data_IF_611011300508
#
_entry.id   IF_611011300508
#
_cell.length_a   1.000
_cell.length_b   1.000
_cell.length_c   1.000
_cell.angle_alpha   90.00
_cell.angle_beta   90.00
_cell.angle_gamma   90.00
#
_symmetry.space_group_name_H-M   'P 1'
#
loop_
_entity.id
_entity.type
_entity.pdbx_description
1 polymer ?
#
# COMPACT_ATOMS: atom_id res chain seq x y z
N UNK A 1 -25.72 28.83 -37.30
CA UNK A 1 -24.95 28.42 -36.62
C UNK A 1 -24.66 28.90 -34.97
N UNK A 2 -24.75 30.16 -34.62
CA UNK A 2 -24.62 30.70 -33.36
C UNK A 2 -25.61 29.40 -32.67
N UNK A 3 -26.39 29.50 -33.02
CA UNK A 3 -27.40 28.07 -31.71
C UNK A 3 -26.83 26.99 -31.51
N UNK A 4 -26.11 26.47 -32.85
CA UNK A 4 -25.67 24.99 -32.93
C UNK A 4 -24.55 24.90 -31.61
N UNK A 5 -23.59 25.80 -32.15
CA UNK A 5 -22.35 25.72 -31.59
C UNK A 5 -23.02 26.47 -29.33
N UNK A 6 -23.73 26.83 -29.54
CA UNK A 6 -24.28 27.64 -28.21
C UNK A 6 -25.06 25.83 -27.41
N UNK A 7 -26.28 25.26 -27.75
CA UNK A 7 -26.49 23.61 -27.57
C UNK A 7 -25.48 23.18 -27.78
N UNK A 8 -24.76 22.73 -28.28
CA UNK A 8 -22.80 22.30 -28.21
C UNK A 8 -22.18 22.20 -26.84
N UNK A 9 -22.09 23.60 -26.55
CA UNK A 9 -21.60 23.86 -25.56
C UNK A 9 -22.41 23.66 -24.01
N UNK A 10 -23.75 23.35 -23.83
CA UNK A 10 -24.45 23.43 -23.67
C UNK A 10 -24.25 21.75 -22.95
N UNK A 11 -24.26 20.97 -23.97
CA UNK A 11 -24.38 19.63 -23.76
C UNK A 11 -23.02 19.18 -23.51
N UNK A 12 -21.91 19.91 -23.49
CA UNK A 12 -20.35 19.59 -23.44
C UNK A 12 -20.02 20.17 -21.78
N UNK A 13 -21.17 21.47 -21.35
CA UNK A 13 -20.89 21.48 -19.83
C UNK A 13 -21.46 20.45 -19.03
N UNK A 14 -22.90 19.95 -19.17
CA UNK A 14 -23.81 18.87 -18.65
C UNK A 14 -22.84 17.67 -18.50
N UNK A 15 -22.16 17.41 -19.40
CA UNK A 15 -21.31 16.09 -19.73
C UNK A 15 -20.12 16.35 -18.58
N UNK A 16 -19.99 17.66 -18.77
CA UNK A 16 -18.34 17.61 -17.46
C UNK A 16 -19.09 17.74 -16.09
N UNK A 17 -19.66 18.21 -15.81
CA UNK A 17 -20.78 18.34 -14.66
C UNK A 17 -21.18 16.96 -14.45
N UNK A 18 -21.16 16.44 -15.22
CA UNK A 18 -21.88 14.59 -14.88
C UNK A 18 -20.29 13.80 -14.35
N UNK A 19 -19.36 13.97 -15.40
CA UNK A 19 -18.04 13.04 -14.88
C UNK A 19 -17.44 13.83 -13.97
N UNK A 20 -17.67 15.06 -13.53
CA UNK A 20 -17.04 15.67 -12.35
C UNK A 20 -18.02 14.80 -10.65
N UNK A 21 -19.06 14.92 -11.01
CA UNK A 21 -19.76 13.95 -9.85
C UNK A 21 -19.40 12.34 -10.22
N UNK A 22 -19.03 12.04 -11.02
CA UNK A 22 -19.02 10.10 -11.30
C UNK A 22 -17.44 10.13 -10.61
N UNK A 23 -16.60 11.34 -10.85
CA UNK A 23 -15.27 10.88 -10.08
C UNK A 23 -15.32 11.62 -8.45
N UNK A 24 -16.15 12.50 -8.27
CA UNK A 24 -16.38 12.39 -6.78
C UNK A 24 -16.94 11.19 -5.95
N UNK A 25 -17.72 10.47 -6.77
CA UNK A 25 -18.26 9.53 -6.16
C UNK A 25 -17.18 8.35 -5.78
N UNK A 26 -16.58 8.07 -7.22
CA UNK A 26 -15.83 6.87 -7.51
C UNK A 26 -14.87 7.05 -6.30
N UNK A 27 -13.92 8.82 -5.94
CA UNK A 27 -13.15 8.82 -5.00
C UNK A 27 -13.56 8.54 -3.50
N UNK A 28 -14.38 9.03 -3.32
CA UNK A 28 -15.22 8.86 -2.22
C UNK A 28 -15.50 6.76 -1.43
N UNK A 29 -15.88 6.14 -2.75
CA UNK A 29 -16.23 5.06 -2.61
C UNK A 29 -14.58 4.44 -2.35
N UNK A 30 -13.61 4.51 -2.79
CA UNK A 30 -12.43 4.19 -3.03
C UNK A 30 -11.65 4.41 -1.51
N UNK A 31 -12.10 5.83 -1.33
CA UNK A 31 -11.35 6.37 0.21
C UNK A 31 -11.87 5.76 1.30
N UNK A 32 -13.03 5.79 1.30
CA UNK A 32 -14.13 5.13 2.40
C UNK A 32 -13.28 3.38 2.45
N UNK A 33 -13.63 2.98 1.64
CA UNK A 33 -12.46 1.21 1.76
C UNK A 33 -11.22 1.08 1.69
N UNK A 34 -10.34 1.83 1.55
CA UNK A 34 -9.05 2.17 1.68
C UNK A 34 -8.92 2.75 3.01
N UNK A 35 -9.31 3.59 3.86
CA UNK A 35 -9.27 4.23 4.97
C UNK A 35 -10.00 3.04 5.86
N UNK A 36 -10.65 2.25 5.56
CA UNK A 36 -11.23 1.24 6.53
C UNK A 36 -9.96 -0.12 6.18
N UNK A 37 -10.05 -0.66 5.50
CA UNK A 37 -8.67 -1.34 4.70
C UNK A 37 -7.51 -0.94 5.91
N UNK A 38 -6.96 0.67 6.00
CA UNK A 38 -5.74 0.91 6.55
C UNK A 38 -5.98 1.22 7.71
N UNK A 39 -7.25 1.11 8.51
CA UNK A 39 -6.91 1.32 9.77
C UNK A 39 -6.82 -0.29 10.90
N UNK A 40 -7.75 -1.35 9.81
CA UNK A 40 -7.11 -2.77 10.26
C UNK A 40 -5.85 -3.29 10.06
N UNK A 41 -5.28 -3.10 8.71
CA UNK A 41 -4.20 -3.90 8.30
C UNK A 41 -2.89 -2.66 9.35
N UNK A 42 -3.28 -1.60 9.79
CA UNK A 42 -2.17 -0.64 10.56
C UNK A 42 -2.38 -1.34 11.97
N UNK A 43 -3.50 -1.80 12.43
CA UNK A 43 -3.73 -2.39 13.95
C UNK A 43 -3.20 -3.92 14.12
N UNK A 44 -3.21 -4.74 12.93
CA UNK A 44 -2.45 -5.77 12.64
C UNK A 44 -1.17 -5.79 12.70
N UNK A 45 -0.13 -4.37 12.14
CA UNK A 45 1.05 -4.52 11.85
C UNK A 45 1.76 -4.05 12.85
N UNK A 46 0.92 -3.14 13.97
CA UNK A 46 1.79 -1.95 14.78
C UNK A 46 0.84 -2.06 16.31
N UNK A 47 0.01 -3.14 16.60
CA UNK A 47 -1.01 -3.26 17.64
C UNK A 47 -1.33 -1.69 18.32
N UNK A 48 -1.89 -0.85 16.97
CA UNK A 48 -1.76 0.71 17.38
C UNK A 48 -3.35 0.81 16.59
N UNK A 49 -3.56 2.30 16.39
CA UNK A 49 -4.53 2.99 16.20
C UNK A 49 -4.00 3.81 14.85
N UNK A 50 -4.99 3.40 13.39
CA UNK A 50 -4.77 4.72 12.05
C UNK A 50 -5.94 4.96 11.94
N UNK A 51 -5.57 6.02 10.76
CA UNK A 51 -6.50 6.56 9.78
C UNK A 51 -5.90 7.43 8.48
N UNK A 52 -6.31 7.42 7.65
CA UNK A 52 -6.42 7.94 6.67
C UNK A 52 -7.04 9.60 7.07
N UNK A 53 -6.56 10.65 6.49
CA UNK A 53 -7.58 11.53 6.81
C UNK A 53 -7.17 12.40 5.65
N UNK A 54 -8.35 13.41 4.82
CA UNK A 54 -8.27 14.17 3.90
C UNK A 54 -8.11 15.62 4.40
N UNK A 55 -6.97 16.69 3.77
CA UNK A 55 -6.84 18.18 3.94
C UNK A 55 -7.92 18.98 3.83
N UNK A 56 -8.96 18.68 3.04
CA UNK A 56 -9.95 19.35 2.45
C UNK A 56 -11.32 18.17 2.76
N UNK A 57 -11.85 18.07 3.23
CA UNK A 57 -13.30 17.07 3.07
C UNK A 57 -14.61 17.22 1.98
N UNK A 58 -15.02 18.95 1.54
CA UNK A 58 -15.37 19.45 0.81
C UNK A 58 -15.55 19.25 -0.66
N UNK A 59 -14.01 19.52 -0.49
CA UNK A 59 -12.93 18.77 -1.73
C UNK A 59 -11.90 18.05 -1.96
N UNK A 60 -11.99 17.10 -2.03
CA UNK A 60 -11.07 16.16 -1.40
C UNK A 60 -10.05 16.08 -3.03
N UNK A 61 -9.82 16.99 -4.23
CA UNK A 61 -9.23 16.84 -5.09
C UNK A 61 -8.02 18.65 -4.76
N UNK A 62 -8.92 19.06 -3.72
CA UNK A 62 -8.08 20.61 -3.82
C UNK A 62 -7.30 20.48 -2.61
N UNK A 63 -6.86 19.46 -1.59
CA UNK A 63 -6.09 18.97 -0.73
C UNK A 63 -5.22 17.35 -0.84
N UNK A 64 -4.09 17.71 0.12
CA UNK A 64 -3.91 16.67 0.44
C UNK A 64 -3.90 14.99 1.28
N UNK A 65 -3.74 14.25 0.67
CA UNK A 65 -4.13 12.75 1.73
C UNK A 65 -2.72 12.56 2.98
N UNK A 66 -2.96 12.75 4.84
CA UNK A 66 -2.58 12.83 5.53
C UNK A 66 -2.35 11.59 6.75
N UNK A 67 -1.88 11.18 7.55
CA UNK A 67 -2.23 9.88 7.92
C UNK A 67 -2.11 10.41 9.60
N UNK A 68 -2.61 10.02 10.29
CA UNK A 68 -2.66 9.94 11.85
C UNK A 68 -2.82 9.17 12.26
N UNK A 69 -1.56 8.45 13.11
CA UNK A 69 -1.06 7.23 13.48
C UNK A 69 -0.62 7.18 14.85
N UNK A 70 -1.22 6.21 16.04
CA UNK A 70 -1.23 5.94 16.87
C UNK A 70 -0.53 4.45 17.08
N UNK A 71 0.85 4.50 17.10
CA UNK A 71 1.79 3.26 17.48
C UNK A 71 1.37 2.90 18.73
N UNK A 72 1.50 1.39 19.29
CA UNK A 72 1.28 0.94 20.56
C UNK A 72 1.77 1.78 21.41
N UNK A 73 0.96 2.27 22.65
CA UNK A 73 1.99 2.97 23.80
C UNK A 73 2.46 4.44 23.47
N UNK A 74 1.86 5.04 22.03
CA UNK A 74 2.82 6.09 21.84
C UNK A 74 0.99 7.10 21.93
N UNK A 75 1.74 8.58 21.94
CA UNK A 75 0.28 9.65 21.63
C UNK A 75 0.06 9.71 19.96
N UNK A 76 -0.97 9.98 19.72
CA UNK A 76 -1.23 10.46 18.09
C UNK A 76 -0.08 11.05 17.33
N UNK A 77 0.52 10.80 15.94
CA UNK A 77 1.58 11.44 15.45
C UNK A 77 0.82 11.81 13.99
N UNK A 78 1.57 12.55 13.57
CA UNK A 78 1.61 12.91 11.77
C UNK A 78 2.43 11.90 11.30
N UNK A 79 2.35 11.40 10.42
CA UNK A 79 3.71 10.72 9.68
C UNK A 79 5.00 10.96 9.84
N UNK A 80 4.89 12.54 9.52
CA UNK A 80 6.47 13.48 9.71
C UNK A 80 7.33 12.93 10.85
N UNK A 81 6.33 12.91 12.16
CA UNK A 81 7.10 12.95 13.42
C UNK A 81 7.75 10.92 13.97
N UNK A 82 7.14 10.20 13.18
CA UNK A 82 7.34 9.01 13.46
C UNK A 82 9.12 8.37 12.90
N UNK A 83 9.58 7.63 13.46
CA UNK A 83 10.66 7.18 13.58
C UNK A 83 10.27 6.11 12.03
N UNK A 84 11.92 5.76 11.37
CA UNK A 84 11.84 5.54 9.85
C UNK A 84 11.23 4.14 10.29
N UNK A 85 11.19 3.10 11.22
CA UNK A 85 10.68 1.88 10.68
C UNK A 85 9.15 2.16 11.25
N UNK A 86 8.48 3.01 12.27
CA UNK A 86 7.15 3.10 12.16
C UNK A 86 6.75 4.13 10.38
N UNK A 87 7.67 4.67 10.08
CA UNK A 87 6.86 5.40 8.70
C UNK A 87 6.99 4.00 7.83
N UNK A 88 7.96 3.02 7.91
CA UNK A 88 7.91 2.09 7.01
C UNK A 88 6.58 0.94 6.77
N UNK A 89 6.45 1.02 8.37
CA UNK A 89 4.85 -0.23 8.39
C UNK A 89 3.73 0.68 8.05
N UNK A 90 3.78 2.22 8.22
CA UNK A 90 2.50 2.53 7.67
C UNK A 90 2.57 2.60 6.42
N UNK A 91 3.46 2.86 5.75
CA UNK A 91 3.62 3.34 4.42
C UNK A 91 2.68 1.45 3.85
N UNK A 92 3.60 0.68 3.93
CA UNK A 92 3.38 -0.87 3.98
C UNK A 92 1.69 -1.04 4.43
N UNK A 93 1.53 -0.65 5.47
CA UNK A 93 -0.23 -0.96 5.99
C UNK A 93 -1.04 -0.09 4.82
N UNK A 94 -0.67 1.06 3.96
CA UNK A 94 -1.53 1.77 2.98
C UNK A 94 -0.81 1.02 1.96
N UNK A 95 -0.11 0.48 1.25
CA UNK A 95 -0.09 -0.52 0.21
C UNK A 95 -0.54 -1.53 0.21
N UNK A 96 -0.80 -2.07 1.33
CA UNK A 96 -1.47 -3.08 1.33
C UNK A 96 -3.05 -3.12 1.56
N UNK A 97 -3.50 -1.80 1.71
CA UNK A 97 -4.47 -1.71 1.85
C UNK A 97 -5.53 -0.74 0.77
N UNK A 98 -4.76 -0.56 0.08
CA UNK A 98 -5.00 -0.40 -1.52
C UNK A 98 -4.78 -1.37 -1.79
N UNK A 99 -3.93 -2.60 -2.08
CA UNK A 99 -3.99 -3.97 -2.63
C UNK A 99 -5.45 -4.70 -2.26
N UNK A 100 -5.88 -4.52 -1.49
CA UNK A 100 -7.17 -5.23 -1.10
C UNK A 100 -8.37 -4.32 -1.41
N UNK A 101 -8.34 -3.18 -1.64
CA UNK A 101 -9.68 -2.37 -2.51
C UNK A 101 -9.50 -2.80 -4.06
N UNK A 102 -8.11 -2.88 -4.75
CA UNK A 102 -7.74 -2.91 -6.16
C UNK A 102 -6.83 -4.33 -6.12
N UNK A 103 -6.83 -5.48 -5.95
CA UNK A 103 -5.77 -5.85 -6.64
C UNK A 103 -4.99 -6.09 -7.36
N UNK A 104 -3.47 -6.32 -7.96
CA UNK A 104 -2.97 -6.61 -9.03
C UNK A 104 -2.37 -7.85 -8.90
N UNK A 105 -2.08 -8.39 -10.80
CA UNK A 105 -1.36 -10.15 -9.80
C UNK A 105 -0.62 -10.19 -9.42
N UNK A 106 0.41 -9.23 -9.30
CA UNK A 106 1.54 -9.40 -8.56
C UNK A 106 2.29 -8.02 -7.98
N UNK A 107 2.88 -8.36 -7.07
CA UNK A 107 3.69 -7.53 -6.04
C UNK A 107 5.23 -7.54 -6.41
N UNK A 108 6.30 -6.69 -6.17
CA UNK A 108 7.32 -6.60 -6.32
C UNK A 108 8.11 -5.83 -5.09
N UNK A 109 8.75 -5.99 -4.32
CA UNK A 109 9.01 -5.38 -2.75
C UNK A 109 11.00 -5.62 -2.79
N UNK A 110 11.84 -4.52 -2.74
CA UNK A 110 12.88 -4.55 -2.61
C UNK A 110 13.32 -3.97 -1.10
N UNK A 111 13.89 -5.07 -0.43
CA UNK A 111 14.41 -4.55 0.44
C UNK A 111 13.65 -3.44 1.55
N UNK A 112 11.94 -4.09 2.03
CA UNK A 112 11.03 -2.95 2.35
C UNK A 112 10.77 -3.21 4.23
N UNK A 113 11.81 -4.52 4.26
CA UNK A 113 12.01 -5.21 5.92
C UNK A 113 13.50 -4.56 6.23
N UNK A 114 14.31 -3.66 5.60
CA UNK A 114 15.78 -3.03 5.83
C UNK A 114 15.48 -2.31 7.04
N UNK A 115 14.60 -1.16 7.72
CA UNK A 115 14.67 -0.46 8.51
C UNK A 115 13.34 -0.99 9.87
N UNK A 116 12.93 -2.07 9.83
CA UNK A 116 12.22 -2.86 10.54
C UNK A 116 12.72 -3.68 11.91
N UNK A 117 12.37 -3.63 12.87
CA UNK A 117 13.07 -4.80 13.96
C UNK A 117 12.33 -6.21 13.52
N UNK A 118 12.69 -7.02 14.22
CA UNK A 118 12.53 -8.72 14.15
C UNK A 118 11.06 -9.16 13.95
N UNK A 119 10.22 -8.59 15.03
CA UNK A 119 9.28 -8.65 15.11
C UNK A 119 7.98 -8.12 14.39
N UNK A 120 8.50 -7.17 13.82
CA UNK A 120 7.77 -6.29 12.92
C UNK A 120 7.80 -6.80 11.12
N UNK A 121 9.00 -7.57 11.28
CA UNK A 121 9.45 -7.90 9.78
C UNK A 121 8.62 -9.83 9.96
N UNK A 122 8.67 -10.38 11.29
CA UNK A 122 7.54 -11.46 11.50
C UNK A 122 5.62 -11.05 11.21
N UNK A 123 5.29 -10.21 11.50
CA UNK A 123 4.22 -9.70 11.26
C UNK A 123 3.97 -9.36 9.94
N UNK A 124 4.73 -8.50 9.25
CA UNK A 124 4.49 -8.59 8.01
C UNK A 124 5.18 -9.63 6.79
N UNK A 125 5.84 -10.54 7.28
CA UNK A 125 5.83 -11.91 6.48
C UNK A 125 4.34 -12.78 6.87
N UNK A 126 4.18 -12.41 7.77
CA UNK A 126 2.62 -13.35 8.03
C UNK A 126 1.54 -12.87 7.33
N UNK A 127 1.75 -11.23 6.95
CA UNK A 127 0.23 -10.78 6.57
C UNK A 127 0.55 -11.04 5.02
N UNK A 128 1.75 -10.77 4.20
CA UNK A 128 2.26 -11.38 3.08
C UNK A 128 1.62 -12.47 2.96
N UNK A 129 2.07 -13.69 3.58
CA UNK A 129 1.83 -15.03 3.20
C UNK A 129 0.08 -15.50 3.37
N UNK A 130 -0.50 -14.34 3.76
CA UNK A 130 -1.99 -14.39 3.93
C UNK A 130 -2.47 -14.15 2.48
N UNK A 131 -1.96 -12.26 2.16
CA UNK A 131 -2.38 -11.92 0.80
C UNK A 131 -1.93 -12.81 -0.27
N UNK A 132 -0.43 -13.53 -0.30
CA UNK A 132 -0.48 -14.04 -1.37
C UNK A 132 -1.45 -14.99 -1.78
N UNK A 133 -2.18 -15.44 -1.21
CA UNK A 133 -3.57 -16.54 -1.53
C UNK A 133 -4.10 -16.02 -2.82
N UNK A 134 -3.93 -14.67 -2.71
CA UNK A 134 -4.81 -13.90 -4.05
C UNK A 134 -3.96 -13.41 -5.51
N UNK A 135 -2.49 -13.10 -4.56
CA UNK A 135 -1.69 -12.33 -5.76
C UNK A 135 -0.13 -12.97 -5.58
N UNK A 136 0.60 -12.94 -6.79
CA UNK A 136 2.09 -12.99 -6.21
C UNK A 136 2.99 -12.20 -5.78
N UNK A 137 3.60 -12.55 -4.91
CA UNK A 137 4.91 -11.67 -4.54
C UNK A 137 6.01 -12.15 -4.46
N UNK A 138 7.02 -10.71 -5.25
CA UNK A 138 8.10 -11.46 -5.20
C UNK A 138 9.00 -10.07 -4.44
N UNK A 139 9.92 -10.88 -3.58
CA UNK A 139 10.44 -10.00 -2.34
C UNK A 139 11.54 -10.03 -2.22
N UNK A 140 12.73 -9.60 -2.33
CA UNK A 140 14.18 -8.98 -2.12
C UNK A 140 14.51 -8.66 -0.76
N UNK A 141 14.77 -9.92 0.13
CA UNK A 141 14.93 -10.05 1.26
C UNK A 141 16.15 -10.74 1.84
N UNK A 142 16.81 -10.19 3.39
CA UNK A 142 18.05 -10.95 4.28
C UNK A 142 17.80 -11.43 5.02
N UNK A 143 16.10 -11.08 5.25
CA UNK A 143 15.59 -11.08 6.81
C UNK A 143 15.23 -12.81 6.97
N UNK A 144 15.38 -13.57 7.82
CA UNK A 144 14.76 -14.50 7.90
C UNK A 144 13.19 -14.71 8.27
N UNK A 145 12.69 -14.05 9.01
CA UNK A 145 11.37 -14.58 8.61
C UNK A 145 10.56 -14.66 7.12
N UNK A 146 11.34 -13.22 6.42
CA UNK A 146 10.22 -13.35 5.35
C UNK A 146 10.91 -14.44 4.03
N UNK A 147 12.50 -15.19 4.12
CA UNK A 147 12.99 -16.08 3.54
C UNK A 147 12.27 -17.28 3.72
N UNK A 148 11.91 -17.79 5.08
CA UNK A 148 11.06 -18.62 5.64
C UNK A 148 9.67 -18.89 5.27
N UNK A 149 8.72 -17.31 5.11
CA UNK A 149 7.65 -17.33 4.32
C UNK A 149 7.23 -17.41 3.02
N UNK A 150 8.10 -17.93 2.48
CA UNK A 150 8.81 -17.86 0.68
C UNK A 150 8.08 -19.23 0.44
N UNK A 151 7.25 -19.44 -0.54
CA UNK A 151 6.71 -20.70 -1.24
C UNK A 151 8.07 -21.12 -1.93
N UNK A 152 8.91 -20.20 -2.86
CA UNK A 152 9.90 -20.41 -3.62
C UNK A 152 11.37 -19.42 -3.06
N UNK A 153 12.26 -20.11 -3.08
CA UNK A 153 13.19 -19.54 -2.53
C UNK A 153 14.29 -19.40 -3.69
N UNK A 154 15.04 -17.80 -4.62
CA UNK A 154 15.65 -17.66 -5.57
C UNK A 154 16.87 -16.33 -4.80
N UNK A 155 18.11 -18.00 -5.06
CA UNK A 155 19.14 -17.17 -4.25
C UNK A 155 20.31 -17.08 -5.32
N UNK A 156 20.31 -15.22 -5.02
CA UNK A 156 21.47 -14.74 -6.15
C UNK A 156 22.93 -14.86 -5.47
N UNK A 157 24.15 -14.97 -5.75
CA UNK A 157 25.42 -15.05 -5.21
C UNK A 157 26.30 -14.66 -6.48
N UNK A 158 27.58 -13.62 -5.84
CA UNK A 158 28.86 -13.66 -6.91
C UNK A 158 29.54 -15.05 -6.88
N UNK A 159 30.37 -15.28 -7.74
CA UNK A 159 31.42 -16.19 -7.26
C UNK A 159 32.45 -15.42 -7.62
N UNK A 160 33.52 -16.56 -7.24
CA UNK A 160 35.11 -15.65 -7.61
C UNK A 160 35.67 -15.38 -9.35
N UNK A 161 34.32 -16.02 -9.58
CA UNK A 161 34.84 -15.60 -11.33
C UNK A 161 34.49 -14.12 -11.19
N UNK A 162 33.77 -13.80 -10.36
CA UNK A 162 32.53 -12.21 -10.54
C UNK A 162 31.24 -12.45 -11.40
N UNK A 163 31.48 -13.54 -12.37
CA UNK A 163 30.03 -14.20 -12.58
C UNK A 163 28.88 -14.48 -11.49
N UNK A 164 27.36 -14.48 -11.94
CA UNK A 164 26.20 -14.20 -11.04
C UNK A 164 25.95 -15.95 -10.71
N UNK A 165 25.83 -16.15 -10.05
CA UNK A 165 24.94 -17.70 -9.85
C UNK A 165 23.96 -17.55 -9.27
N UNK A 166 22.66 -18.29 -9.70
CA UNK A 166 21.13 -18.37 -9.39
C UNK A 166 21.03 -19.49 -9.00
N UNK A 167 20.33 -19.75 -7.71
CA UNK A 167 20.29 -21.12 -7.82
C UNK A 167 18.69 -21.22 -7.11
N UNK A 168 17.91 -21.50 -7.18
CA UNK A 168 16.46 -21.45 -7.17
C UNK A 168 15.98 -23.11 -5.72
N UNK A 169 15.59 -23.03 -4.47
CA UNK A 169 14.50 -24.27 -3.99
C UNK A 169 13.89 -24.00 -3.71
N UNK A 170 12.30 -24.84 -4.09
CA UNK A 170 11.09 -24.75 -3.09
C UNK A 170 11.11 -24.71 -1.16
N UNK A 171 10.16 -24.29 -1.08
CA UNK A 171 9.87 -24.76 0.78
C UNK A 171 9.55 -25.94 0.79
N UNK A 172 9.99 -26.97 1.21
CA UNK A 172 9.41 -28.15 1.27
C UNK A 172 10.79 -29.34 0.75
N UNK A 173 11.52 -28.58 -0.31
CA UNK A 173 12.79 -29.45 -1.12
C UNK A 173 13.61 -30.08 0.49
#
# INVERSE_FOLDING_TARGET
>A
MVEVLSRERETILERIAYFEKQKLEAFRTAFSAISENFSRIFATLTSGTGRLVLECDDDPFAGGLTFEVQPRDKAVHLLSALSGGEKSLTTLAFIFSMQQFLPAPFYAFDEVDMSLDGSNVERIASMIRTIAAESQFIIVSLRKPMIESADRIVGVTVRPDKSTLVTGVRAGD
#
